data_IF_522967383211
#
_entry.id   IF_522967383211
#
_cell.length_a   1.000
_cell.length_b   1.000
_cell.length_c   1.000
_cell.angle_alpha   90.00
_cell.angle_beta   90.00
_cell.angle_gamma   90.00
#
_symmetry.space_group_name_H-M   'P 1'
#
loop_
_entity.id
_entity.type
_entity.pdbx_description
1 polymer ?
#
# COMPACT_ATOMS: atom_id res chain seq x y z
N UNK A 1 -5.83 -7.42 -11.48
CA UNK A 1 -5.52 -8.57 -10.87
C UNK A 1 -6.23 -7.97 -9.20
N UNK A 2 -6.71 -9.71 -8.61
CA UNK A 2 -7.32 -9.22 -7.10
C UNK A 2 -6.15 -9.26 -6.36
N UNK A 3 -6.22 -7.94 -4.98
CA UNK A 3 -5.31 -8.48 -4.12
C UNK A 3 -5.79 -9.86 -3.55
N UNK A 4 -4.17 -10.30 -2.95
CA UNK A 4 -4.42 -11.80 -1.98
C UNK A 4 -5.43 -11.78 -0.44
N UNK A 5 -6.81 -12.37 -0.75
CA UNK A 5 -7.48 -12.60 0.48
C UNK A 5 -6.46 -12.38 1.68
N UNK A 6 -5.47 -12.65 1.87
CA UNK A 6 -4.69 -12.83 3.06
C UNK A 6 -4.05 -11.20 3.42
N UNK A 7 -4.06 -10.63 2.22
CA UNK A 7 -3.29 -9.05 2.27
C UNK A 7 -4.72 -8.04 2.80
N UNK A 8 -5.84 -8.67 2.20
CA UNK A 8 -7.35 -7.93 2.41
C UNK A 8 -7.67 -8.04 4.57
N UNK A 9 -7.08 -9.27 4.78
CA UNK A 9 -7.36 -9.48 6.52
C UNK A 9 -6.62 -8.90 6.70
N UNK A 10 -5.26 -8.53 6.45
CA UNK A 10 -3.99 -7.91 7.46
C UNK A 10 -4.47 -6.50 7.48
N UNK A 11 -4.59 -5.85 6.25
CA UNK A 11 -5.26 -4.31 6.04
C UNK A 11 -6.55 -4.19 7.07
N UNK A 12 -7.97 -4.71 7.18
CA UNK A 12 -8.78 -4.49 7.78
C UNK A 12 -8.44 -4.93 9.23
N UNK A 13 -7.62 -5.60 9.99
CA UNK A 13 -7.12 -5.97 10.85
C UNK A 13 -6.22 -4.17 11.34
N UNK A 14 -5.41 -3.91 10.92
CA UNK A 14 -4.60 -2.74 10.72
C UNK A 14 -5.47 -2.10 10.99
N UNK A 15 -7.03 -1.26 10.14
CA UNK A 15 -7.66 -0.19 10.28
C UNK A 15 -8.55 -0.46 11.55
N UNK A 16 -8.66 -1.64 12.30
CA UNK A 16 -9.14 -1.76 13.54
C UNK A 16 -7.50 -1.66 14.55
N UNK A 17 -6.93 -0.89 14.37
CA UNK A 17 -5.73 -0.65 15.26
C UNK A 17 -4.56 -1.81 15.74
N UNK A 18 -4.94 -2.43 15.18
CA UNK A 18 -3.99 -3.75 15.09
C UNK A 18 -2.79 -3.28 14.77
N UNK A 19 -1.33 -3.71 15.52
CA UNK A 19 0.24 -3.59 14.68
C UNK A 19 0.25 -4.49 13.21
N UNK A 20 0.60 -3.82 12.22
CA UNK A 20 0.50 -4.25 11.31
C UNK A 20 1.26 -5.85 10.83
N UNK A 21 2.29 -5.95 11.72
CA UNK A 21 3.24 -6.74 12.09
C UNK A 21 2.54 -8.01 12.53
N UNK A 22 1.82 -7.68 13.43
CA UNK A 22 1.13 -8.66 14.02
C UNK A 22 -0.16 -9.16 13.13
N UNK A 23 -1.17 -8.62 12.28
CA UNK A 23 -1.72 -8.76 11.52
C UNK A 23 -0.41 -9.62 10.55
N UNK A 24 -0.06 -9.37 9.67
CA UNK A 24 1.02 -10.13 8.94
C UNK A 24 1.28 -11.41 9.48
N UNK A 25 1.54 -11.64 10.80
CA UNK A 25 2.32 -12.35 11.32
C UNK A 25 0.83 -14.28 11.55
N UNK A 26 -0.10 -12.97 11.80
CA UNK A 26 -1.54 -13.88 12.09
C UNK A 26 -1.76 -14.45 10.89
N UNK A 27 -1.56 -13.65 9.68
CA UNK A 27 -2.03 -14.46 8.42
C UNK A 27 -1.01 -15.17 7.34
N UNK A 28 0.12 -15.07 8.11
CA UNK A 28 1.33 -16.18 7.69
C UNK A 28 1.74 -15.04 6.11
N UNK A 29 1.12 -14.27 6.25
CA UNK A 29 1.50 -12.95 5.12
C UNK A 29 2.99 -12.36 5.20
N UNK A 30 4.45 -12.40 4.14
CA UNK A 30 5.73 -11.71 4.31
C UNK A 30 5.57 -10.28 4.45
N UNK A 31 6.26 -9.51 5.35
CA UNK A 31 6.13 -8.67 5.36
C UNK A 31 7.48 -8.46 5.64
N UNK A 32 7.74 -6.83 4.89
CA UNK A 32 8.84 -5.92 4.90
C UNK A 32 8.79 -4.13 4.81
N UNK A 33 9.87 -3.70 5.96
CA UNK A 33 9.56 -2.47 5.81
C UNK A 33 11.43 -1.91 5.44
N UNK A 34 11.08 -0.41 5.14
CA UNK A 34 12.10 0.20 4.99
C UNK A 34 12.46 -0.19 3.26
N UNK A 35 11.75 -0.68 2.54
CA UNK A 35 11.86 -1.00 1.10
C UNK A 35 11.66 0.07 0.48
N UNK A 36 12.74 0.25 -0.44
CA UNK A 36 12.43 1.20 -1.65
C UNK A 36 12.45 0.42 -2.87
N UNK A 37 11.68 1.51 -3.39
CA UNK A 37 10.86 1.08 -4.57
C UNK A 37 11.13 2.19 -5.67
N UNK A 38 11.41 1.62 -6.92
CA UNK A 38 12.01 2.54 -8.07
C UNK A 38 10.84 3.17 -9.17
N UNK A 39 10.05 3.96 -9.01
CA UNK A 39 9.28 4.19 -10.02
C UNK A 39 9.70 5.08 -11.26
N UNK A 40 8.53 4.97 -12.03
CA UNK A 40 9.15 5.16 -13.20
C UNK A 40 8.04 5.77 -13.82
N UNK A 41 8.32 6.61 -14.57
CA UNK A 41 7.07 7.25 -15.64
C UNK A 41 7.48 7.09 -17.31
N UNK A 42 6.37 7.16 -17.80
CA UNK A 42 6.71 6.78 -19.28
C UNK A 42 7.98 6.04 -19.35
N UNK A 43 8.61 4.86 -18.71
CA UNK A 43 9.36 3.89 -18.31
C UNK A 43 10.87 4.44 -17.97
N UNK A 44 11.22 6.02 -17.75
CA UNK A 44 12.10 6.31 -16.89
C UNK A 44 12.14 6.99 -14.91
N UNK A 45 12.87 5.95 -15.31
CA UNK A 45 12.96 6.14 -13.55
C UNK A 45 13.08 7.78 -13.00
N UNK A 46 11.76 7.59 -12.57
CA UNK A 46 11.34 9.64 -11.11
C UNK A 46 12.61 9.57 -10.46
N UNK A 47 11.55 9.18 -8.98
CA UNK A 47 12.31 8.83 -7.81
C UNK A 47 12.04 7.69 -7.10
N UNK A 48 12.85 7.40 -6.27
CA UNK A 48 12.48 6.16 -5.37
C UNK A 48 11.71 6.11 -4.58
N UNK A 49 10.33 5.87 -4.66
CA UNK A 49 9.28 5.79 -3.36
C UNK A 49 9.14 4.70 -2.38
N UNK A 50 9.33 5.10 -1.03
CA UNK A 50 9.28 4.23 0.37
C UNK A 50 8.37 4.20 0.46
N UNK A 51 7.19 2.98 0.26
CA UNK A 51 6.06 2.92 1.63
C UNK A 51 6.54 2.47 2.56
N UNK A 52 5.53 2.09 3.69
CA UNK A 52 5.17 2.46 4.97
C UNK A 52 5.72 0.98 5.32
N UNK A 53 4.92 -0.24 4.42
CA UNK A 53 4.81 -1.34 4.37
C UNK A 53 5.12 -2.60 3.27
N UNK A 54 5.87 -3.36 2.83
CA UNK A 54 5.65 -4.17 1.69
C UNK A 54 5.15 -5.47 2.40
N UNK A 55 3.89 -5.75 1.92
CA UNK A 55 2.81 -6.64 2.66
C UNK A 55 2.42 -7.93 1.21
N UNK A 56 3.16 -9.44 1.19
CA UNK A 56 2.46 -9.71 -0.08
C UNK A 56 3.57 -9.55 -0.86
N UNK A 57 4.30 -8.49 -1.10
CA UNK A 57 4.87 -7.71 -2.13
C UNK A 57 3.92 -7.04 -2.44
N UNK A 58 2.89 -6.43 -2.07
CA UNK A 58 1.79 -5.38 -2.65
C UNK A 58 2.43 -3.69 -1.28
N UNK A 59 3.17 -2.82 -1.87
CA UNK A 59 3.23 -1.38 -1.47
C UNK A 59 2.10 -1.37 -0.90
N UNK A 60 2.12 -0.90 0.85
CA UNK A 60 1.37 -0.15 1.24
C UNK A 60 1.92 1.00 1.76
N UNK A 61 1.50 2.53 2.29
CA UNK A 61 1.29 3.83 2.70
C UNK A 61 0.56 3.61 3.33
N UNK A 62 1.14 4.56 4.52
CA UNK A 62 0.04 5.38 5.80
C UNK A 62 -0.52 6.72 4.80
N UNK A 63 -1.87 7.00 4.63
CA UNK A 63 -2.84 8.13 4.47
C UNK A 63 -2.34 8.93 5.66
N UNK A 64 -2.11 10.34 4.94
CA UNK A 64 -1.86 11.33 6.42
C UNK A 64 -3.48 11.81 6.58
N UNK A 65 -3.09 12.07 8.46
CA UNK A 65 -4.49 12.31 8.24
C UNK A 65 -4.92 13.71 8.02
N UNK A 66 -6.11 13.99 7.37
CA UNK A 66 -7.13 15.30 6.94
C UNK A 66 -6.40 15.53 5.39
N UNK A 67 -5.76 14.79 4.68
CA UNK A 67 -5.79 14.75 3.19
C UNK A 67 -7.36 14.31 2.83
N UNK A 68 -7.76 15.01 1.38
CA UNK A 68 -8.89 14.89 0.84
C UNK A 68 -9.10 13.03 0.22
N UNK A 69 -10.27 12.61 0.27
CA UNK A 69 -10.25 11.50 -0.44
C UNK A 69 -9.43 11.52 -1.46
N UNK A 70 -10.62 12.60 -2.38
CA UNK A 70 -10.14 12.96 -3.81
C UNK A 70 -8.58 13.03 -4.37
N UNK A 71 -7.64 13.25 -3.22
CA UNK A 71 -6.45 13.85 -3.40
C UNK A 71 -5.64 12.61 -3.53
N UNK A 72 -6.00 11.09 -2.32
CA UNK A 72 -5.44 10.09 -1.58
C UNK A 72 -5.78 9.45 -2.78
N UNK A 73 -7.25 9.80 -3.63
CA UNK A 73 -7.01 8.95 -4.57
C UNK A 73 -6.55 8.94 -6.25
N UNK A 74 -6.34 10.04 -6.32
CA UNK A 74 -5.39 10.76 -7.31
C UNK A 74 -3.90 10.18 -6.96
N UNK A 75 -3.40 10.53 -5.88
CA UNK A 75 -1.90 9.89 -5.35
C UNK A 75 -1.68 8.45 -5.68
N UNK A 76 -2.78 7.49 -5.26
CA UNK A 76 -2.92 6.10 -5.44
C UNK A 76 -2.80 5.86 -6.81
N UNK A 77 -3.49 6.15 -7.97
CA UNK A 77 -3.70 6.19 -9.00
C UNK A 77 -2.24 6.39 -9.62
N UNK A 78 -1.75 7.72 -9.62
CA UNK A 78 -0.66 7.73 -9.92
C UNK A 78 0.92 6.87 -9.49
N UNK A 79 0.73 6.51 -8.06
CA UNK A 79 1.59 5.29 -7.42
C UNK A 79 1.60 4.38 -8.17
N UNK A 80 0.61 3.36 -8.23
CA UNK A 80 -0.12 2.13 -8.87
C UNK A 80 0.46 2.07 -10.58
N UNK A 81 0.25 3.10 -11.03
CA UNK A 81 1.10 3.39 -12.43
C UNK A 81 2.60 3.37 -12.37
N UNK A 82 2.83 4.32 -11.57
CA UNK A 82 4.50 4.55 -11.86
C UNK A 82 5.32 3.68 -11.56
N UNK A 83 4.83 2.28 -10.57
CA UNK A 83 5.37 1.18 -10.01
C UNK A 83 5.25 -0.15 -10.91
N UNK A 84 4.19 0.01 -11.62
CA UNK A 84 3.43 -0.80 -12.68
C UNK A 84 3.03 -2.17 -12.04
N UNK A 85 2.48 -1.62 -10.51
CA UNK A 85 1.63 -2.50 -9.46
C UNK A 85 0.58 -2.02 -8.98
N UNK A 86 -0.19 -3.03 -8.10
CA UNK A 86 -1.36 -2.14 -7.14
C UNK A 86 -0.45 -1.64 -6.20
N UNK A 87 -0.94 -0.91 -5.47
CA UNK A 87 -0.80 -0.37 -4.20
C UNK A 87 -1.70 -0.17 -3.16
N UNK A 88 -1.56 -0.09 -2.03
CA UNK A 88 -2.36 -0.12 -1.09
C UNK A 88 -2.26 1.58 -0.01
N UNK A 89 -3.49 2.20 0.41
CA UNK A 89 -3.78 2.93 1.45
C UNK A 89 -4.53 2.98 2.42
N UNK A 90 -3.76 2.78 3.60
CA UNK A 90 -4.21 2.74 4.80
C UNK A 90 -4.57 4.34 5.86
N UNK A 91 -5.87 4.09 5.56
CA UNK A 91 -6.38 5.18 6.26
C UNK A 91 -6.49 5.16 7.70
N UNK A 92 -6.70 5.86 9.11
CA UNK A 92 -6.80 5.18 10.02
C UNK A 92 -8.49 5.06 10.63
N UNK A 93 -9.53 4.77 9.38
CA UNK A 93 -10.35 4.46 9.25
C UNK A 93 -10.97 3.62 7.86
N UNK A 94 -10.07 3.33 6.92
CA UNK A 94 -10.61 2.32 5.89
C UNK A 94 -8.92 2.08 5.10
N UNK A 95 -8.96 1.32 3.95
CA UNK A 95 -8.30 0.57 3.36
C UNK A 95 -8.69 0.03 1.74
N UNK A 96 -8.05 1.00 1.32
CA UNK A 96 -8.72 0.52 -0.92
C UNK A 96 -7.41 0.39 -1.72
N UNK A 97 -7.63 -0.83 -2.52
CA UNK A 97 -6.78 -1.19 -3.54
C UNK A 97 -7.42 -0.62 -4.94
N UNK A 98 -5.97 -0.36 -5.42
CA UNK A 98 -5.95 -0.20 -6.71
C UNK A 98 -5.14 -0.70 -7.88
N UNK A 99 -5.83 -1.43 -8.90
CA UNK A 99 -5.35 -1.76 -10.04
C UNK A 99 -3.95 -0.86 -10.64
N UNK A 100 -3.11 -1.31 -11.49
CA UNK A 100 -2.09 -0.17 -12.00
C UNK A 100 -2.56 0.33 -13.48
#
# INVERSE_FOLDING_TARGET
>A
MSVHPAIVRVLERATRGQSVVAAAAAEGVALAEGVEIDAHHDGKPVCPVRPSWMIGGIPVFVAEEGIPPTVVQARRQSLARALGQPVCFLATASWEAVAP
#
